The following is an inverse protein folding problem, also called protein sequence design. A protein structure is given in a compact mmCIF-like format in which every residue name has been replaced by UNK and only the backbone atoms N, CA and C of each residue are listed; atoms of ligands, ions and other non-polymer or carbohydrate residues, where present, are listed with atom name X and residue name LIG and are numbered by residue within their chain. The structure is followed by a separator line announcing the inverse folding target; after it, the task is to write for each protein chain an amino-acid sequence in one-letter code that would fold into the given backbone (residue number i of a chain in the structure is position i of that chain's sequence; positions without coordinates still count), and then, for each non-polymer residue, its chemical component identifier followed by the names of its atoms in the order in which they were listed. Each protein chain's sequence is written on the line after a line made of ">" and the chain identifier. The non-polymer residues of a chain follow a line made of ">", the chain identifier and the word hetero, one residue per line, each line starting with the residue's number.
data_IF_497454230821
#
_entry.id   IF_497454230821
#
_cell.length_a   1.000
_cell.length_b   1.000
_cell.length_c   1.000
_cell.angle_alpha   90.00
_cell.angle_beta   90.00
_cell.angle_gamma   90.00
#
_symmetry.space_group_name_H-M   'P 1'
#
loop_
_entity.id
_entity.type
_entity.pdbx_description
1 polymer ?
#
# COMPACT_ATOMS: atom_id res chain seq x y z
N UNK A 1 5.61 -4.52 -22.65
CA UNK A 1 4.43 -4.52 -21.86
C UNK A 1 5.19 -4.66 -20.47
N UNK A 2 5.78 -3.24 -19.98
CA UNK A 2 6.35 -1.94 -20.43
C UNK A 2 6.92 -1.30 -18.65
N UNK A 3 7.83 -1.55 -18.49
CA UNK A 3 8.61 -1.46 -17.14
C UNK A 3 8.16 -0.13 -16.28
N UNK A 4 7.36 1.14 -16.79
CA UNK A 4 6.83 2.11 -16.76
C UNK A 4 5.36 1.72 -15.78
N UNK A 5 4.98 1.14 -16.23
CA UNK A 5 3.22 0.48 -16.06
C UNK A 5 3.93 0.05 -14.45
N UNK A 6 4.61 -0.85 -14.69
CA UNK A 6 5.20 -1.63 -12.76
C UNK A 6 5.88 -0.81 -11.91
N UNK A 7 6.61 0.51 -12.39
CA UNK A 7 6.73 1.40 -11.93
C UNK A 7 5.68 2.56 -11.25
N UNK A 8 4.68 2.90 -12.15
CA UNK A 8 3.46 3.56 -11.91
C UNK A 8 2.59 2.62 -10.62
N UNK A 9 2.84 1.60 -10.84
CA UNK A 9 1.80 0.80 -9.84
C UNK A 9 2.79 0.71 -8.06
N UNK A 10 3.39 0.44 -8.43
CA UNK A 10 4.91 0.55 -7.28
C UNK A 10 4.53 1.84 -6.35
N UNK A 11 4.76 2.95 -7.05
CA UNK A 11 4.71 4.75 -6.99
C UNK A 11 3.22 4.80 -6.31
N UNK A 12 1.98 4.12 -7.22
CA UNK A 12 0.63 4.23 -6.95
C UNK A 12 0.42 3.65 -5.73
N UNK A 13 0.74 2.64 -5.23
CA UNK A 13 0.99 1.91 -3.70
C UNK A 13 1.42 2.46 -2.93
N UNK A 14 2.94 2.48 -2.77
CA UNK A 14 3.24 3.27 -2.11
C UNK A 14 2.52 4.75 -1.36
N UNK A 15 2.30 5.37 -2.82
CA UNK A 15 1.71 6.96 -2.36
C UNK A 15 0.21 6.74 -1.70
N UNK A 16 -0.28 5.78 -1.75
CA UNK A 16 -1.54 5.22 -1.66
C UNK A 16 -1.42 4.39 0.59
N UNK A 17 -0.63 4.03 0.74
CA UNK A 17 0.36 3.34 1.50
C UNK A 17 0.67 4.78 2.55
N UNK A 18 1.21 5.47 1.86
CA UNK A 18 1.65 7.11 3.13
C UNK A 18 0.03 7.82 3.20
N UNK A 19 -0.62 7.89 1.86
CA UNK A 19 -1.99 8.54 2.36
C UNK A 19 -3.20 7.47 3.33
N UNK A 20 -2.73 6.55 3.72
CA UNK A 20 -3.95 5.82 4.82
C UNK A 20 -3.00 6.21 5.98
N UNK A 21 -1.89 6.57 6.42
CA UNK A 21 -1.11 6.44 7.25
C UNK A 21 -1.50 8.22 8.06
N UNK A 22 -1.52 9.06 6.96
CA UNK A 22 -1.92 10.24 7.54
C UNK A 22 -3.39 10.37 7.80
N UNK A 23 -4.13 10.16 6.72
CA UNK A 23 -5.82 10.31 6.49
C UNK A 23 -6.40 9.10 6.50
N UNK A 24 -7.06 8.59 7.56
CA UNK A 24 -8.27 7.25 7.56
C UNK A 24 -8.87 6.80 5.76
N UNK A 25 -8.35 6.93 4.89
CA UNK A 25 -8.87 6.74 3.57
C UNK A 25 -7.88 5.95 2.26
N UNK A 26 -8.43 5.16 1.65
CA UNK A 26 -7.56 4.73 1.11
C UNK A 26 -7.22 5.38 -0.44
N UNK A 27 -7.45 6.73 -0.48
CA UNK A 27 -7.09 7.34 -1.39
C UNK A 27 -8.15 6.98 -2.72
N UNK A 28 -7.93 7.88 -3.81
CA UNK A 28 -8.60 7.77 -5.00
C UNK A 28 -8.20 6.80 -5.95
N UNK A 29 -8.92 5.90 -6.60
CA UNK A 29 -9.22 4.83 -7.33
C UNK A 29 -7.92 4.50 -8.13
N UNK A 30 -7.63 5.60 -8.67
CA UNK A 30 -6.32 5.44 -9.97
C UNK A 30 -5.36 4.87 -9.52
N UNK A 31 -5.28 5.06 -7.95
CA UNK A 31 -3.73 4.90 -7.68
C UNK A 31 -3.25 3.35 -7.21
N UNK A 32 -4.14 3.18 -7.74
CA UNK A 32 -4.74 1.21 -7.00
C UNK A 32 -4.64 0.48 -8.90
N UNK A 33 -3.67 -0.30 -8.71
CA UNK A 33 -3.83 -1.30 -10.20
C UNK A 33 -5.01 -1.79 -10.87
N UNK A 34 -6.10 -2.32 -9.73
CA UNK A 34 -6.92 -2.78 -9.93
C UNK A 34 -8.12 -1.65 -9.22
N UNK A 35 -7.78 -0.31 -8.99
CA UNK A 35 -9.31 0.16 -8.68
C UNK A 35 -9.80 -0.21 -7.06
N UNK A 36 -11.15 -0.41 -7.01
CA UNK A 36 -11.68 -0.69 -6.41
C UNK A 36 -11.59 -2.38 -6.03
N UNK A 37 -11.22 -2.95 -7.08
CA UNK A 37 -10.99 -4.84 -6.99
C UNK A 37 -9.79 -4.96 -6.48
N UNK A 38 -8.75 -4.12 -6.38
CA UNK A 38 -7.46 -4.09 -6.06
C UNK A 38 -6.87 -5.19 -4.98
N UNK A 39 -6.41 -6.36 -4.74
CA UNK A 39 -6.58 -7.70 -4.13
C UNK A 39 -5.60 -6.67 -2.62
N UNK A 40 -4.93 -5.68 -3.08
CA UNK A 40 -3.63 -4.80 -2.17
C UNK A 40 -4.81 -4.26 -1.78
N UNK A 41 -5.69 -3.13 -2.37
CA UNK A 41 -6.16 -1.95 -1.61
C UNK A 41 -7.35 -2.95 -0.44
N UNK A 42 -8.15 -3.79 -1.16
CA UNK A 42 -9.04 -4.22 -0.07
C UNK A 42 -8.23 -5.83 0.90
N UNK A 43 -7.33 -5.61 1.14
CA UNK A 43 -6.68 -6.25 2.54
C UNK A 43 -7.08 -5.11 3.73
N UNK A 44 -6.02 -3.81 3.55
CA UNK A 44 -6.86 -2.62 4.19
C UNK A 44 -7.82 -2.17 4.93
N UNK A 45 -8.01 -1.96 3.24
CA UNK A 45 -9.77 -0.69 3.31
C UNK A 45 -10.79 -1.67 2.58
N UNK A 46 -11.78 -1.22 3.24
CA UNK A 46 -13.41 -1.32 2.77
C UNK A 46 -13.70 -0.87 1.17
N UNK A 47 -14.83 -1.00 0.61
CA UNK A 47 -14.91 -0.46 -1.10
C UNK A 47 -15.32 0.97 -0.61
N UNK A 48 -15.51 1.27 0.54
CA UNK A 48 -16.35 2.61 0.26
C UNK A 48 -14.79 3.61 0.58
N UNK A 49 -13.63 3.16 1.25
CA UNK A 49 -12.35 3.57 0.86
C UNK A 49 -12.18 3.73 2.56
N UNK A 50 -12.62 3.16 3.30
CA UNK A 50 -12.78 3.52 4.91
C UNK A 50 -11.92 2.27 5.05
N UNK A 51 -10.70 2.38 6.09
CA UNK A 51 -10.11 1.29 7.12
C UNK A 51 -11.15 0.26 7.88
N UNK A 52 -10.72 -1.43 7.29
CA UNK A 52 -11.18 -1.99 7.76
C UNK A 52 -10.58 -2.37 9.86
N UNK A 53 -11.24 -3.09 10.15
CA UNK A 53 -10.89 -3.12 11.61
C UNK A 53 -9.56 -3.23 11.83
N UNK A 54 -8.94 -4.22 11.37
CA UNK A 54 -7.20 -4.12 11.57
C UNK A 54 -6.73 -3.58 10.16
N UNK A 55 -7.50 -3.02 9.32
CA UNK A 55 -6.57 -2.21 8.47
C UNK A 55 -5.78 -1.28 8.74
N UNK A 56 -5.39 -0.90 9.53
CA UNK A 56 -4.72 0.61 10.29
C UNK A 56 -3.55 -0.68 10.81
N UNK A 57 -3.74 -1.49 11.41
CA UNK A 57 -2.62 -2.60 11.84
C UNK A 57 -1.96 -3.13 10.81
N UNK A 58 -2.57 -4.15 9.79
CA UNK A 58 -1.95 -3.80 8.69
C UNK A 58 -1.43 -3.25 8.16
N UNK A 59 -1.47 -2.25 7.90
CA UNK A 59 -0.55 -1.23 7.26
C UNK A 59 0.57 -0.72 8.08
N UNK A 60 0.62 -0.68 9.34
CA UNK A 60 1.56 -0.22 10.11
C UNK A 60 2.44 -1.79 10.37
N UNK A 61 1.90 -2.56 10.20
CA UNK A 61 2.76 -4.15 10.33
C UNK A 61 3.62 -4.15 8.99
N UNK A 62 2.61 -3.98 7.76
CA UNK A 62 3.45 -4.07 6.77
C UNK A 62 4.81 -3.03 6.58
N UNK A 63 4.60 -1.65 6.95
CA UNK A 63 5.67 -0.53 6.48
C UNK A 63 6.65 -1.04 7.53
N UNK A 64 6.54 -1.49 8.84
CA UNK A 64 7.68 -1.86 9.94
C UNK A 64 7.90 -3.22 9.27
N UNK A 65 7.66 -4.02 8.55
CA UNK A 65 8.24 -5.76 7.96
C UNK A 65 9.38 -5.06 6.89
N UNK A 66 8.67 -4.37 6.10
CA UNK A 66 9.04 -3.60 4.98
C UNK A 66 10.48 -2.86 5.00
N UNK A 67 10.30 -1.99 5.71
CA UNK A 67 11.50 -1.68 6.37
C UNK A 67 12.56 -2.03 6.81
N UNK A 68 12.19 -3.20 7.82
CA UNK A 68 13.43 -4.28 7.97
C UNK A 68 13.62 -5.62 7.39
N UNK A 69 12.83 -5.47 6.66
CA UNK A 69 13.66 -6.36 5.57
C UNK A 69 14.76 -5.51 4.40
N UNK A 70 14.25 -4.55 4.58
CA UNK A 70 15.31 -3.64 3.42
C UNK A 70 16.84 -3.30 4.04
N UNK A 71 16.31 -3.01 5.63
CA UNK A 71 17.44 -2.75 6.42
C UNK A 71 18.13 -3.99 6.52
N UNK A 72 17.45 -5.00 6.87
CA UNK A 72 18.19 -6.41 6.74
C UNK A 72 19.39 -6.67 5.64
N UNK A 73 18.61 -6.27 4.46
CA UNK A 73 19.17 -6.22 2.93
C UNK A 73 20.62 -5.87 3.28
N UNK A 74 20.19 -4.69 3.66
CA UNK A 74 21.11 -3.23 3.39
C UNK A 74 22.35 -3.43 4.62
N UNK A 75 22.15 -4.36 5.81
CA UNK A 75 23.34 -4.75 6.54
C UNK A 75 23.98 -6.32 6.30
N UNK A 76 22.80 -6.97 5.73
CA UNK A 76 23.93 -8.02 5.75
C UNK A 76 23.97 -8.42 4.24
N UNK A 77 24.28 -7.33 3.28
CA UNK A 77 24.69 -7.30 1.96
C UNK A 77 25.74 -6.34 1.95
#
# INVERSE_FOLDING_TARGET
>A
MGGRVVAGIWVGTFFSFLMGLLRPAAGPDWMWAGGRADPIRRLYFRPDGSFRRFGRLALLATLAAGSAAIYWMLVRF
#
